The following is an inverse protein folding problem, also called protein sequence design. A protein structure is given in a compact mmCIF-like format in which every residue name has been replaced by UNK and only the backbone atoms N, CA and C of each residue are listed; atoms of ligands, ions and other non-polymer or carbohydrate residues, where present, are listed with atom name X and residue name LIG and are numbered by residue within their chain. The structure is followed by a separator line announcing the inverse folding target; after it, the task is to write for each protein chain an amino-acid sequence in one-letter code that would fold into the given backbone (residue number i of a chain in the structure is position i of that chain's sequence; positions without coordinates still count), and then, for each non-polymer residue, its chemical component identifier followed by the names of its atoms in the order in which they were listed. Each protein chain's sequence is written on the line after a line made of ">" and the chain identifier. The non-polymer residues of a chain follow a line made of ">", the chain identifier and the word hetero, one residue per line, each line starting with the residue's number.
data_IF_190813030212
#
_entry.id   IF_190813030212
#
_cell.length_a   1.000
_cell.length_b   1.000
_cell.length_c   1.000
_cell.angle_alpha   90.00
_cell.angle_beta   90.00
_cell.angle_gamma   90.00
#
_symmetry.space_group_name_H-M   'P 1'
#
loop_
_entity.id
_entity.type
_entity.pdbx_description
1 polymer ?
#
# COMPACT_ATOMS: atom_id res chain seq x y z
N UNK A 1 -0.17 -88.01 16.63
CA UNK A 1 1.17 -88.51 16.33
C UNK A 1 2.57 -87.77 16.62
N UNK A 2 3.07 -88.18 17.26
CA UNK A 2 4.34 -88.10 17.69
C UNK A 2 5.11 -86.77 17.59
N UNK A 3 5.84 -85.56 18.71
CA UNK A 3 6.78 -85.31 19.36
C UNK A 3 7.80 -85.66 18.66
N UNK A 4 8.96 -84.29 19.33
CA UNK A 4 9.92 -84.25 19.49
C UNK A 4 10.59 -82.71 18.48
N UNK A 5 11.04 -82.16 18.74
CA UNK A 5 12.68 -82.33 20.34
C UNK A 5 12.92 -80.81 20.21
N UNK A 6 13.64 -80.46 21.43
CA UNK A 6 13.84 -79.10 22.51
C UNK A 6 15.24 -78.68 21.75
N UNK A 7 15.32 -77.45 22.88
CA UNK A 7 16.49 -76.29 22.15
C UNK A 7 17.89 -75.92 22.51
N UNK A 8 18.16 -74.81 22.04
CA UNK A 8 19.37 -74.00 22.56
C UNK A 8 19.78 -72.58 22.16
N UNK A 9 19.62 -72.15 23.32
CA UNK A 9 20.71 -70.84 23.90
C UNK A 9 20.67 -69.61 23.13
N UNK A 10 20.59 -68.76 23.98
CA UNK A 10 21.23 -67.40 24.95
C UNK A 10 22.14 -66.74 23.58
N UNK A 11 21.81 -65.36 23.61
CA UNK A 11 22.74 -64.31 23.17
C UNK A 11 21.69 -62.93 23.38
N UNK A 12 22.32 -62.61 24.64
CA UNK A 12 22.01 -61.64 25.05
C UNK A 12 22.57 -60.23 24.47
N UNK A 13 22.01 -59.52 24.09
CA UNK A 13 22.72 -58.03 22.38
C UNK A 13 22.16 -56.87 23.00
N UNK A 14 22.16 -55.78 24.04
CA UNK A 14 20.74 -55.29 24.65
C UNK A 14 20.83 -54.07 23.62
N UNK A 15 20.20 -53.73 23.01
CA UNK A 15 19.67 -52.23 22.49
C UNK A 15 18.85 -51.88 22.95
N UNK A 16 19.61 -50.14 23.59
CA UNK A 16 18.93 -49.38 24.49
C UNK A 16 17.67 -48.94 23.58
N UNK A 17 16.74 -48.74 23.61
CA UNK A 17 15.62 -47.73 23.34
C UNK A 17 15.21 -47.09 23.59
N UNK A 18 15.97 -45.93 22.80
CA UNK A 18 16.40 -44.75 22.53
C UNK A 18 14.48 -43.96 21.97
N UNK A 19 14.11 -43.54 23.31
CA UNK A 19 12.97 -43.02 23.22
C UNK A 19 13.13 -41.32 22.82
N UNK A 20 13.15 -41.66 20.98
CA UNK A 20 13.00 -40.33 20.44
C UNK A 20 11.75 -39.44 21.08
N UNK A 21 11.99 -38.38 21.41
CA UNK A 21 10.81 -37.15 21.73
C UNK A 21 11.39 -36.55 20.33
N UNK A 22 10.31 -36.66 19.19
CA UNK A 22 10.20 -35.95 18.34
C UNK A 22 9.41 -34.35 19.08
N UNK A 23 10.20 -33.74 19.53
CA UNK A 23 9.44 -32.39 19.89
C UNK A 23 9.06 -31.72 18.39
N UNK A 24 7.92 -32.08 18.23
CA UNK A 24 7.63 -31.26 16.64
C UNK A 24 7.58 -29.65 17.31
N UNK A 25 8.40 -28.81 17.02
CA UNK A 25 8.06 -27.98 16.64
C UNK A 25 6.75 -27.22 16.10
N UNK A 26 5.48 -27.41 16.46
CA UNK A 26 4.68 -26.37 15.50
C UNK A 26 4.77 -25.49 15.65
N UNK A 27 4.99 -25.22 14.35
CA UNK A 27 4.89 -23.60 13.49
C UNK A 27 3.60 -23.53 13.16
N UNK A 28 2.41 -23.12 14.25
CA UNK A 28 1.45 -22.56 13.33
C UNK A 28 1.26 -21.79 12.14
N UNK A 29 1.20 -22.43 11.25
CA UNK A 29 1.24 -21.54 10.02
C UNK A 29 -0.11 -20.73 9.74
N UNK A 30 0.22 -19.44 10.24
CA UNK A 30 -1.11 -18.39 10.33
C UNK A 30 -1.31 -18.40 8.95
N UNK A 31 -2.85 -19.12 8.95
CA UNK A 31 -3.59 -19.08 7.55
C UNK A 31 -4.25 -17.79 6.88
N UNK A 32 -3.64 -17.60 5.79
CA UNK A 32 -4.14 -16.22 5.30
C UNK A 32 -5.33 -15.81 4.88
N UNK A 33 -5.72 -14.96 5.47
CA UNK A 33 -7.50 -14.95 5.38
C UNK A 33 -7.51 -13.63 4.80
N UNK A 34 -8.64 -14.29 3.36
CA UNK A 34 -8.97 -13.32 2.11
C UNK A 34 -9.75 -11.73 2.66
N UNK A 35 -9.38 -11.27 2.22
CA UNK A 35 -10.30 -9.88 2.26
C UNK A 35 -11.81 -9.68 1.80
N UNK A 36 -12.73 -8.82 2.79
CA UNK A 36 -14.21 -9.14 1.70
C UNK A 36 -14.09 -7.92 1.47
N UNK A 37 -14.36 -7.69 -0.12
CA UNK A 37 -14.66 -6.75 -0.63
C UNK A 37 -15.52 -5.48 -0.23
N UNK A 38 -16.19 -6.21 0.38
CA UNK A 38 -17.48 -4.97 1.05
C UNK A 38 -17.48 -4.77 2.36
N UNK A 39 -16.27 -4.81 2.89
CA UNK A 39 -15.81 -4.07 4.34
C UNK A 39 -14.17 -3.61 4.32
N UNK A 40 -13.62 -4.56 3.49
CA UNK A 40 -11.85 -3.55 3.33
C UNK A 40 -11.95 -2.49 3.58
N UNK A 41 -10.90 -1.84 4.14
CA UNK A 41 -10.99 -0.61 3.80
C UNK A 41 -9.48 0.29 3.38
N UNK A 42 -8.62 -1.12 3.04
CA UNK A 42 -7.18 -1.52 2.26
C UNK A 42 -7.61 -2.47 1.40
N UNK A 43 -6.20 -2.14 0.42
CA UNK A 43 -5.82 -3.35 -0.34
C UNK A 43 -4.72 -4.56 0.42
N UNK A 44 -4.30 -3.83 1.47
CA UNK A 44 -3.27 -4.89 1.98
C UNK A 44 -4.52 -5.99 2.84
N UNK A 45 -5.73 -5.95 2.79
CA UNK A 45 -6.35 -7.10 3.29
C UNK A 45 -6.45 -8.12 2.64
N UNK A 46 -6.39 -8.21 1.60
CA UNK A 46 -6.31 -9.20 0.63
C UNK A 46 -5.55 -10.00 0.51
N UNK A 47 -5.18 -11.26 -0.25
CA UNK A 47 -4.38 -11.76 -0.63
C UNK A 47 -4.27 -12.26 -1.97
N UNK A 48 -3.23 -12.40 -2.47
CA UNK A 48 -3.49 -12.39 -4.07
C UNK A 48 -2.25 -13.88 -4.34
N UNK A 49 -2.33 -14.54 -5.67
CA UNK A 49 -1.31 -15.52 -5.81
C UNK A 49 -0.15 -15.16 -6.53
N UNK A 50 0.94 -15.55 -6.29
CA UNK A 50 2.10 -14.69 -7.15
C UNK A 50 1.85 -16.01 -8.43
N UNK A 51 2.42 -15.54 -9.41
CA UNK A 51 2.51 -16.10 -10.65
C UNK A 51 2.84 -17.96 -10.68
N UNK A 52 3.13 -18.83 -9.63
CA UNK A 52 3.49 -19.95 -9.17
C UNK A 52 2.44 -20.43 -8.66
N UNK A 53 1.01 -19.46 -8.11
CA UNK A 53 0.05 -19.89 -7.75
C UNK A 53 0.43 -19.79 -6.18
N UNK A 54 1.48 -19.56 -5.30
CA UNK A 54 1.45 -19.43 -3.89
C UNK A 54 0.78 -18.06 -3.35
N UNK A 55 0.48 -18.19 -2.35
CA UNK A 55 -0.53 -17.02 -1.59
C UNK A 55 0.56 -16.15 -0.91
N UNK A 56 0.26 -14.77 -1.43
CA UNK A 56 0.70 -13.62 -0.78
C UNK A 56 -0.29 -12.43 -0.36
N UNK A 57 0.13 -12.07 0.81
CA UNK A 57 -0.68 -11.42 1.82
C UNK A 57 -0.15 -9.96 0.59
N UNK A 58 -0.91 -9.16 0.51
CA UNK A 58 -0.92 -7.65 -0.04
C UNK A 58 -0.31 -6.94 0.90
N UNK A 59 -0.10 -7.09 2.27
CA UNK A 59 0.64 -6.57 3.47
C UNK A 59 1.65 -6.49 3.06
N UNK A 60 2.57 -7.34 2.03
CA UNK A 60 3.91 -6.83 1.73
C UNK A 60 3.80 -5.76 1.03
N UNK A 61 2.77 -4.75 0.33
CA UNK A 61 2.35 -3.77 -0.05
C UNK A 61 2.62 -2.41 0.70
N UNK A 62 2.55 -2.88 1.84
CA UNK A 62 2.02 -1.29 2.97
C UNK A 62 3.06 -0.23 3.07
N UNK A 63 2.74 0.76 2.82
CA UNK A 63 3.68 2.02 2.68
C UNK A 63 3.76 2.61 1.43
N UNK A 64 4.21 2.04 0.29
CA UNK A 64 4.41 1.88 -0.94
C UNK A 64 2.86 2.68 -1.92
N UNK A 65 3.06 3.42 -2.68
CA UNK A 65 2.22 3.81 -3.80
C UNK A 65 2.05 2.46 -5.00
N UNK A 66 1.06 2.03 -5.13
CA UNK A 66 1.20 1.18 -6.20
C UNK A 66 -0.24 1.95 -7.38
N UNK A 67 0.61 0.99 -8.67
CA UNK A 67 -0.24 0.77 -9.53
C UNK A 67 -1.03 -0.55 -9.83
N UNK A 68 -1.98 -0.96 -9.77
CA UNK A 68 -2.69 -2.27 -9.93
C UNK A 68 -3.38 -2.42 -11.11
N UNK A 69 -2.91 -3.26 -12.10
CA UNK A 69 -3.69 -3.32 -13.50
C UNK A 69 -3.85 -4.80 -14.22
N UNK A 70 -4.46 -4.62 -15.01
CA UNK A 70 -4.88 -5.96 -15.23
C UNK A 70 -4.09 -5.96 -16.79
N UNK A 71 -3.58 -7.43 -17.37
CA UNK A 71 -2.70 -7.53 -18.49
C UNK A 71 -2.54 -8.21 -19.22
N UNK A 72 -2.65 -7.81 -20.44
CA UNK A 72 -2.75 -9.17 -21.51
C UNK A 72 -1.42 -9.60 -22.18
N UNK A 73 -1.05 -10.78 -22.73
CA UNK A 73 0.28 -10.91 -23.42
C UNK A 73 0.06 -10.69 -24.87
N UNK A 74 -1.27 -10.57 -25.65
CA UNK A 74 -1.61 -10.56 -27.33
C UNK A 74 -2.85 -9.45 -27.39
N UNK A 75 -2.49 -8.58 -27.03
CA UNK A 75 -2.78 -7.14 -27.08
C UNK A 75 -2.09 -5.85 -27.70
N UNK A 76 -3.29 -4.79 -28.43
CA UNK A 76 -2.44 -3.95 -29.37
C UNK A 76 -2.26 -3.13 -28.09
N UNK A 77 -2.43 -2.99 -27.27
CA UNK A 77 -1.56 -2.35 -26.06
C UNK A 77 -0.25 -2.97 -25.33
N UNK A 78 -0.08 -4.12 -25.75
CA UNK A 78 0.91 -4.83 -24.95
C UNK A 78 2.35 -4.02 -25.23
N UNK A 79 3.12 -3.53 -26.15
CA UNK A 79 3.95 -3.44 -26.46
C UNK A 79 4.28 -1.85 -25.97
N UNK A 80 3.56 -1.11 -26.20
CA UNK A 80 3.55 0.63 -25.27
C UNK A 80 3.58 -0.13 -23.98
N UNK A 81 2.30 -0.39 -23.47
CA UNK A 81 2.24 -0.62 -22.07
C UNK A 81 2.97 -0.80 -20.91
N UNK A 82 3.77 -2.12 -21.43
CA UNK A 82 4.89 -2.62 -21.19
C UNK A 82 6.02 -1.78 -20.60
N UNK A 83 6.19 -1.10 -22.02
CA UNK A 83 7.34 0.09 -22.17
C UNK A 83 7.17 1.38 -21.11
N UNK A 84 6.25 2.00 -21.19
CA UNK A 84 5.63 2.82 -20.35
C UNK A 84 5.69 2.55 -18.69
N UNK A 85 5.47 1.25 -18.45
CA UNK A 85 5.16 0.96 -17.22
C UNK A 85 6.29 0.49 -16.53
N UNK A 86 7.54 0.11 -17.42
CA UNK A 86 8.82 -0.03 -16.95
C UNK A 86 9.40 1.32 -16.65
N UNK A 87 9.17 1.94 -17.30
CA UNK A 87 9.88 3.25 -17.43
C UNK A 87 9.38 3.59 -15.95
N UNK A 88 8.35 3.59 -15.62
CA UNK A 88 7.69 4.43 -14.65
C UNK A 88 8.24 3.57 -13.64
N UNK A 89 8.56 2.05 -13.62
CA UNK A 89 9.45 1.26 -12.39
C UNK A 89 10.83 1.71 -12.38
N UNK A 90 11.28 2.18 -13.51
CA UNK A 90 12.69 2.69 -13.35
C UNK A 90 13.27 3.87 -12.79
N UNK A 91 12.40 4.57 -13.06
CA UNK A 91 12.47 6.07 -12.09
C UNK A 91 11.82 5.95 -11.01
N UNK A 92 11.00 5.46 -10.83
CA UNK A 92 10.33 5.82 -9.25
C UNK A 92 10.23 4.43 -8.47
N UNK A 93 10.63 2.96 -8.85
CA UNK A 93 10.35 2.26 -7.23
C UNK A 93 11.43 2.52 -6.44
N UNK A 94 12.53 2.96 -7.02
CA UNK A 94 13.86 2.85 -5.60
C UNK A 94 13.24 4.30 -4.96
N UNK A 95 13.39 5.35 -6.30
CA UNK A 95 13.17 6.64 -5.45
C UNK A 95 12.09 7.32 -4.60
N UNK A 96 10.82 6.59 -5.11
CA UNK A 96 9.54 7.21 -4.42
C UNK A 96 8.96 5.51 -3.90
N UNK A 97 9.46 4.44 -4.01
CA UNK A 97 8.98 3.55 -3.72
C UNK A 97 7.57 3.05 -4.07
N UNK A 98 7.33 3.16 -5.41
CA UNK A 98 6.30 2.36 -6.53
C UNK A 98 6.49 1.39 -6.61
N UNK A 99 5.28 0.47 -6.72
CA UNK A 99 5.57 -0.94 -7.12
C UNK A 99 4.30 -1.05 -7.68
N UNK A 100 4.31 -1.79 -8.76
CA UNK A 100 3.82 -2.14 -10.01
C UNK A 100 3.03 -3.42 -9.82
N UNK A 101 2.18 -3.75 -9.74
CA UNK A 101 1.61 -5.30 -9.75
C UNK A 101 0.49 -5.47 -10.85
N UNK A 102 1.06 -6.54 -11.73
CA UNK A 102 0.41 -6.92 -12.99
C UNK A 102 -0.53 -7.86 -12.87
N UNK A 103 -1.77 -7.99 -12.60
CA UNK A 103 -2.69 -9.22 -13.14
C UNK A 103 -2.83 -9.93 -14.42
N UNK A 104 -2.57 -10.75 -14.92
CA UNK A 104 -3.09 -11.33 -16.28
C UNK A 104 -4.70 -11.99 -16.01
N UNK A 105 -5.09 -11.12 -16.93
CA UNK A 105 -6.51 -11.44 -17.26
C UNK A 105 -7.03 -12.12 -18.88
N UNK A 106 -7.98 -12.72 -19.17
CA UNK A 106 -8.34 -13.23 -20.53
C UNK A 106 -9.60 -13.22 -20.80
N UNK A 107 -10.30 -12.09 -20.24
CA UNK A 107 -11.71 -12.15 -20.00
C UNK A 107 -12.22 -11.03 -21.02
N UNK A 108 -11.52 -10.27 -22.02
CA UNK A 108 -11.44 -9.29 -23.32
C UNK A 108 -10.92 -10.02 -24.53
N UNK A 109 -9.90 -10.49 -24.54
CA UNK A 109 -9.24 -11.34 -25.43
C UNK A 109 -9.71 -12.40 -25.74
N UNK A 110 -9.69 -13.01 -27.19
CA UNK A 110 -10.01 -13.96 -27.95
C UNK A 110 -9.30 -14.87 -27.08
N UNK A 111 -8.76 -15.48 -26.56
CA UNK A 111 -8.18 -16.65 -26.13
C UNK A 111 -7.14 -16.54 -25.02
N UNK A 112 -7.29 -17.30 -24.01
CA UNK A 112 -6.18 -17.47 -22.95
C UNK A 112 -4.87 -17.60 -22.92
N UNK A 113 -3.90 -16.79 -22.29
CA UNK A 113 -2.71 -16.74 -22.99
C UNK A 113 -2.24 -17.51 -21.65
N UNK A 114 -1.45 -19.27 -22.56
CA UNK A 114 -1.24 -20.16 -21.66
C UNK A 114 0.08 -19.58 -20.66
N UNK A 115 1.07 -20.27 -19.39
CA UNK A 115 1.43 -19.89 -18.33
C UNK A 115 2.73 -19.63 -19.32
N UNK A 116 3.05 -20.37 -19.95
CA UNK A 116 4.21 -20.21 -21.32
C UNK A 116 4.32 -19.08 -21.98
N UNK A 117 2.95 -18.84 -22.65
CA UNK A 117 3.05 -17.43 -23.38
C UNK A 117 3.06 -15.65 -22.38
N UNK A 118 2.41 -16.57 -21.34
CA UNK A 118 3.13 -14.88 -20.43
C UNK A 118 3.88 -15.05 -20.09
N UNK A 119 4.68 -16.02 -19.45
CA UNK A 119 6.13 -16.17 -19.13
C UNK A 119 7.39 -15.92 -20.32
N UNK A 120 6.82 -16.02 -21.39
CA UNK A 120 7.76 -15.74 -22.52
C UNK A 120 7.13 -14.12 -23.15
N UNK A 121 6.28 -13.68 -23.15
CA UNK A 121 5.78 -12.19 -23.13
C UNK A 121 6.22 -11.21 -21.85
N UNK A 122 6.28 -11.98 -20.87
CA UNK A 122 7.33 -11.59 -19.31
C UNK A 122 8.38 -10.97 -19.71
N UNK A 123 9.26 -11.90 -20.49
CA UNK A 123 10.39 -11.84 -20.48
C UNK A 123 11.12 -11.40 -21.50
N UNK A 124 10.28 -11.52 -22.48
CA UNK A 124 10.42 -10.44 -24.08
C UNK A 124 10.15 -9.19 -23.73
N UNK A 125 9.73 -8.32 -22.79
CA UNK A 125 8.99 -7.15 -22.29
C UNK A 125 10.31 -6.71 -21.09
N UNK A 126 11.28 -7.50 -20.77
CA UNK A 126 11.92 -7.43 -19.26
C UNK A 126 11.36 -7.04 -18.75
N UNK A 127 9.86 -7.21 -17.96
CA UNK A 127 9.10 -6.90 -16.89
C UNK A 127 9.88 -6.82 -15.56
N UNK A 128 9.77 -5.67 -14.97
CA UNK A 128 11.09 -5.58 -13.54
C UNK A 128 9.92 -5.56 -12.40
N UNK A 129 8.54 -5.70 -12.26
CA UNK A 129 7.87 -5.59 -11.16
C UNK A 129 6.53 -7.02 -10.74
N UNK A 130 6.43 -7.27 -10.33
CA UNK A 130 5.59 -7.96 -9.78
C UNK A 130 4.42 -8.32 -10.88
N UNK A 131 4.46 -9.46 -11.17
CA UNK A 131 3.39 -10.26 -12.02
C UNK A 131 2.73 -11.18 -11.29
N UNK A 132 1.58 -11.62 -11.12
CA UNK A 132 0.34 -12.69 -10.01
C UNK A 132 -0.05 -13.62 -11.36
N UNK A 133 -0.41 -14.91 -10.70
CA UNK A 133 -1.46 -15.56 -11.17
C UNK A 133 -2.66 -14.81 -12.11
N UNK A 134 -3.18 -15.95 -12.66
CA UNK A 134 -4.27 -14.97 -13.87
C UNK A 134 -5.66 -14.71 -12.78
N UNK A 135 -6.25 -13.94 -12.83
CA UNK A 135 -7.42 -13.47 -12.64
C UNK A 135 -8.71 -12.75 -13.08
N UNK A 136 -9.49 -13.59 -12.85
CA UNK A 136 -10.87 -12.75 -13.22
C UNK A 136 -11.45 -11.46 -12.39
N UNK A 137 -11.41 -10.19 -13.32
CA UNK A 137 -11.59 -8.86 -12.83
C UNK A 137 -12.97 -8.64 -12.70
N UNK A 138 -14.01 -9.60 -13.76
CA UNK A 138 -15.37 -8.63 -13.58
C UNK A 138 -16.12 -10.47 -13.34
N UNK A 139 -17.28 -10.36 -13.26
CA UNK A 139 -17.79 -11.67 -12.83
C UNK A 139 -18.30 -11.50 -11.49
N UNK A 140 -18.93 -12.17 -11.04
CA UNK A 140 -19.57 -12.60 -9.77
C UNK A 140 -17.99 -13.29 -9.07
N UNK A 141 -17.72 -14.20 -9.89
CA UNK A 141 -16.34 -14.96 -9.36
C UNK A 141 -14.91 -14.17 -9.41
N UNK A 142 -15.21 -13.03 -10.02
CA UNK A 142 -13.71 -11.59 -10.01
C UNK A 142 -13.41 -11.78 -8.70
N UNK A 143 -11.87 -11.96 -8.68
CA UNK A 143 -11.27 -11.94 -7.47
C UNK A 143 -11.64 -10.41 -6.41
N UNK A 144 -11.37 -11.19 -5.17
CA UNK A 144 -12.22 -10.11 -4.09
C UNK A 144 -11.46 -8.75 -4.24
N UNK A 145 -9.92 -8.93 -4.54
CA UNK A 145 -9.56 -7.31 -4.69
C UNK A 145 -9.85 -6.31 -5.95
N UNK A 146 -10.30 -6.91 -6.92
CA UNK A 146 -10.50 -6.48 -7.90
C UNK A 146 -12.51 -6.15 -8.23
N UNK A 147 -13.06 -6.73 -7.28
CA UNK A 147 -14.42 -6.29 -6.42
C UNK A 147 -14.24 -4.86 -5.95
N UNK A 148 -13.50 -5.24 -5.03
CA UNK A 148 -12.96 -3.71 -4.39
C UNK A 148 -12.87 -2.80 -5.07
N UNK A 149 -11.23 -2.63 -5.70
CA UNK A 149 -11.32 -1.52 -6.49
C UNK A 149 -12.47 -1.00 -7.59
N UNK A 150 -12.81 -1.91 -7.91
CA UNK A 150 -14.35 -1.19 -8.67
C UNK A 150 -15.14 -0.64 -7.78
N UNK A 151 -15.59 -1.28 -6.94
CA UNK A 151 -16.61 -0.53 -6.04
C UNK A 151 -15.87 0.60 -5.42
N UNK A 152 -14.56 0.90 -4.85
CA UNK A 152 -14.14 2.16 -4.43
C UNK A 152 -13.66 3.41 -5.29
N UNK A 153 -13.22 2.89 -6.69
CA UNK A 153 -12.96 3.62 -8.03
C UNK A 153 -14.11 2.97 -9.08
N UNK A 154 -15.11 3.85 -8.93
CA UNK A 154 -15.79 3.32 -9.75
C UNK A 154 -15.81 3.78 -11.35
N UNK A 155 -16.69 3.33 -12.06
CA UNK A 155 -16.50 3.76 -13.85
C UNK A 155 -17.39 4.67 -14.23
N UNK A 156 -17.78 5.72 -15.17
CA UNK A 156 -18.59 6.57 -15.78
C UNK A 156 -19.93 6.24 -16.21
N UNK A 157 -20.18 4.92 -16.13
CA UNK A 157 -21.61 4.31 -16.47
C UNK A 157 -21.85 3.03 -15.62
N UNK A 158 -20.79 1.56 -15.66
CA UNK A 158 -20.59 0.82 -15.02
C UNK A 158 -19.28 0.64 -14.11
N UNK A 159 -19.27 -0.04 -13.19
CA UNK A 159 -18.09 -0.41 -12.45
C UNK A 159 -16.89 -1.27 -13.72
N UNK A 160 -17.45 -2.01 -13.78
CA UNK A 160 -16.85 -3.14 -14.86
C UNK A 160 -15.45 -2.68 -15.24
N UNK A 161 -14.38 -3.27 -15.56
CA UNK A 161 -13.48 -3.46 -16.01
C UNK A 161 -13.93 -3.84 -18.14
N UNK A 162 -13.46 -2.48 -18.38
CA UNK A 162 -13.92 -2.86 -20.03
C UNK A 162 -12.84 -3.32 -20.80
N UNK A 163 -11.35 -3.22 -20.52
CA UNK A 163 -10.80 -3.62 -21.43
C UNK A 163 -9.24 -4.31 -20.68
N UNK A 164 -8.34 -4.90 -21.33
CA UNK A 164 -6.93 -4.99 -20.67
C UNK A 164 -6.28 -3.88 -20.39
N UNK A 165 -5.42 -3.76 -19.80
CA UNK A 165 -4.89 -2.53 -19.35
C UNK A 165 -5.66 -1.23 -18.76
N UNK A 166 -6.68 -1.88 -18.11
CA UNK A 166 -7.04 -0.95 -16.77
C UNK A 166 -6.24 -0.59 -15.58
N UNK A 167 -5.82 0.46 -15.03
CA UNK A 167 -5.11 0.99 -13.81
C UNK A 167 -6.10 1.72 -12.82
N UNK A 168 -5.18 0.99 -11.52
CA UNK A 168 -5.61 1.44 -10.36
C UNK A 168 -4.70 2.28 -9.61
N UNK A 169 -4.61 3.86 -9.17
CA UNK A 169 -3.46 4.14 -8.29
C UNK A 169 -3.96 3.84 -7.19
N UNK A 170 -3.28 2.99 -6.04
CA UNK A 170 -3.62 3.18 -4.89
C UNK A 170 -2.71 3.77 -4.09
N UNK A 171 -2.86 4.37 -2.91
CA UNK A 171 -1.71 5.27 -1.81
C UNK A 171 -1.21 4.33 -0.80
N UNK A 172 -0.02 4.79 0.09
CA UNK A 172 0.68 4.11 0.82
C UNK A 172 -0.56 4.05 2.15
N UNK A 173 -1.31 4.00 2.07
CA UNK A 173 -2.46 3.64 3.28
C UNK A 173 -2.98 2.51 2.86
N UNK A 174 -2.79 2.28 1.37
CA UNK A 174 -3.89 1.18 0.88
C UNK A 174 -4.73 1.63 0.30
N UNK A 175 -5.46 2.72 -0.21
CA UNK A 175 -6.63 3.05 -0.76
C UNK A 175 -6.42 3.34 -1.64
N UNK A 176 -7.49 2.96 -2.92
CA UNK A 176 -7.57 3.25 -4.35
C UNK A 176 -8.12 4.68 -4.07
N UNK A 177 -7.40 5.43 -4.98
CA UNK A 177 -7.49 6.91 -5.06
C UNK A 177 -7.65 7.34 -6.64
N UNK A 178 -7.31 6.69 -8.19
CA UNK A 178 -7.68 7.16 -8.95
C UNK A 178 -7.58 5.75 -9.87
N UNK A 179 -8.59 5.95 -11.23
CA UNK A 179 -8.50 4.69 -11.90
C UNK A 179 -8.63 5.21 -13.46
N UNK A 180 -7.80 4.75 -13.98
CA UNK A 180 -7.62 4.83 -15.87
C UNK A 180 -7.99 4.12 -16.64
N UNK A 181 -8.27 5.17 -17.41
CA UNK A 181 -9.47 3.77 -18.78
C UNK A 181 -7.70 2.60 -19.64
N UNK A 182 -7.95 1.59 -20.43
CA UNK A 182 -7.19 0.84 -20.79
C UNK A 182 -6.51 2.51 -22.06
N UNK A 183 -7.26 3.39 -22.56
CA UNK A 183 -6.62 3.92 -23.51
C UNK A 183 -5.71 5.19 -22.92
N UNK A 184 -5.58 4.82 -21.26
CA UNK A 184 -4.57 6.07 -20.75
C UNK A 184 -3.67 5.06 -21.14
N UNK A 185 -2.62 6.46 -21.53
CA UNK A 185 -1.17 5.69 -21.81
C UNK A 185 -0.51 5.74 -20.02
N UNK A 186 0.04 4.84 -19.47
CA UNK A 186 1.01 4.88 -18.15
C UNK A 186 1.38 6.23 -17.51
N UNK A 187 2.62 6.45 -18.95
CA UNK A 187 3.26 8.02 -18.44
C UNK A 187 1.93 8.99 -18.79
N UNK A 188 1.06 9.17 -19.14
CA UNK A 188 -0.14 10.48 -18.78
C UNK A 188 -0.55 10.33 -17.14
N UNK A 189 -0.46 9.11 -16.28
CA UNK A 189 -0.94 8.84 -15.36
C UNK A 189 0.26 9.72 -14.04
N UNK A 190 1.49 10.18 -14.50
CA UNK A 190 2.39 10.70 -13.74
C UNK A 190 1.99 12.04 -13.16
N UNK A 191 1.14 12.66 -13.67
CA UNK A 191 0.93 13.86 -12.65
C UNK A 191 -0.01 13.56 -11.58
N UNK A 192 -0.83 12.30 -11.40
CA UNK A 192 -1.91 11.82 -10.16
C UNK A 192 -0.69 10.95 -9.74
N UNK A 193 -0.02 9.61 -10.06
CA UNK A 193 1.04 9.33 -9.33
C UNK A 193 1.67 10.33 -8.54
N UNK A 194 2.12 11.37 -9.16
CA UNK A 194 3.76 12.70 -7.98
C UNK A 194 2.45 12.80 -6.93
N UNK A 195 1.48 12.76 -6.90
CA UNK A 195 0.56 13.33 -5.76
C UNK A 195 0.52 12.57 -4.54
N UNK A 196 1.14 10.99 -4.64
CA UNK A 196 0.97 9.84 -3.98
C UNK A 196 2.52 9.69 -3.59
N UNK A 197 3.06 10.11 -4.03
CA UNK A 197 5.16 10.02 -3.57
C UNK A 197 4.88 11.15 -2.57
N UNK A 198 4.22 11.65 -2.12
CA UNK A 198 4.56 13.13 -0.69
C UNK A 198 3.71 12.54 -0.26
N UNK A 199 3.73 11.50 0.38
CA UNK A 199 3.55 11.31 1.74
C UNK A 199 4.02 12.43 2.81
N UNK A 200 3.38 12.56 3.50
CA UNK A 200 3.93 13.61 5.04
C UNK A 200 4.63 12.21 5.32
N UNK A 201 6.21 12.74 6.06
CA UNK A 201 7.00 11.94 6.84
C UNK A 201 5.99 10.26 7.32
N UNK A 202 6.16 9.24 7.12
CA UNK A 202 6.02 8.21 8.34
C UNK A 202 6.12 8.71 9.43
N UNK A 203 5.51 8.12 10.43
CA UNK A 203 5.66 8.20 12.25
C UNK A 203 7.25 7.80 12.09
N UNK A 204 7.79 7.06 12.01
CA UNK A 204 9.47 6.93 12.19
C UNK A 204 10.18 7.69 11.30
N UNK A 205 10.13 8.02 9.76
CA UNK A 205 10.76 8.93 9.39
C UNK A 205 10.19 10.61 10.08
N UNK A 206 9.63 10.58 10.57
CA UNK A 206 9.17 11.99 11.62
C UNK A 206 9.72 12.00 12.94
N UNK A 207 9.91 10.75 13.59
CA UNK A 207 10.53 10.65 14.92
C UNK A 207 11.93 10.42 14.13
N UNK A 208 12.50 9.62 13.72
CA UNK A 208 14.13 10.23 13.07
C UNK A 208 14.52 11.58 12.85
N UNK A 209 13.24 12.20 12.43
CA UNK A 209 13.34 13.69 12.30
C UNK A 209 13.60 14.68 13.25
N UNK A 210 12.75 14.29 14.40
CA UNK A 210 12.87 15.01 15.55
C UNK A 210 14.07 14.80 16.43
N UNK A 211 14.72 14.02 16.27
CA UNK A 211 15.93 12.73 16.96
C UNK A 211 17.18 13.74 16.30
N UNK A 212 17.33 13.86 14.81
CA UNK A 212 18.14 14.51 14.18
C UNK A 212 18.65 16.18 14.25
N UNK A 213 17.47 17.00 14.69
CA UNK A 213 17.29 18.01 14.94
C UNK A 213 17.31 18.44 16.42
N UNK A 214 17.76 16.92 17.52
CA UNK A 214 17.82 17.52 19.12
C UNK A 214 16.14 18.50 19.15
N UNK A 215 14.77 18.29 18.45
CA UNK A 215 13.92 18.78 19.42
C UNK A 215 13.98 18.74 20.41
N UNK A 216 13.56 19.75 21.52
CA UNK A 216 12.86 19.51 22.73
C UNK A 216 11.42 20.42 23.24
N UNK A 217 10.57 19.96 22.33
CA UNK A 217 9.08 20.68 22.35
C UNK A 217 7.97 19.10 22.25
N UNK A 218 6.96 19.10 22.70
CA UNK A 218 5.93 18.10 22.35
C UNK A 218 5.87 18.62 20.85
N UNK A 219 5.72 17.41 20.37
CA UNK A 219 5.29 17.21 18.37
C UNK A 219 3.78 16.03 18.75
N UNK A 220 2.43 16.49 18.31
CA UNK A 220 1.56 15.59 18.18
C UNK A 220 1.59 15.18 17.12
N UNK A 221 0.54 14.38 16.91
CA UNK A 221 0.27 13.48 15.84
C UNK A 221 -0.25 14.49 14.30
N UNK A 222 -0.41 13.71 13.20
CA UNK A 222 -0.76 14.48 12.09
C UNK A 222 -2.49 15.06 12.30
N UNK A 223 -2.74 16.31 11.56
CA UNK A 223 -4.20 16.87 12.13
C UNK A 223 -4.19 17.41 10.71
N UNK A 224 -5.76 17.20 10.40
CA UNK A 224 -6.10 18.27 9.12
C UNK A 224 -6.51 19.64 9.77
N UNK A 225 -5.83 20.57 8.88
CA UNK A 225 -5.63 22.07 9.93
C UNK A 225 -6.97 22.91 9.12
N UNK A 226 -7.08 22.53 7.85
CA UNK A 226 -8.06 23.32 6.80
C UNK A 226 -8.89 22.29 6.51
N UNK A 227 -9.87 22.94 6.05
CA UNK A 227 -11.48 22.64 5.49
C UNK A 227 -12.96 22.05 6.73
N UNK A 228 -13.64 21.37 5.89
CA UNK A 228 -14.94 21.53 7.24
C UNK A 228 -14.21 20.40 8.12
N UNK A 229 -13.22 19.10 7.80
CA UNK A 229 -13.18 18.58 8.72
C UNK A 229 -11.78 18.56 9.39
N UNK A 230 -11.65 19.79 9.44
CA UNK A 230 -10.59 20.62 10.05
C UNK A 230 -10.75 19.93 11.77
N UNK A 231 -9.68 19.35 12.56
CA UNK A 231 -9.24 19.19 13.84
C UNK A 231 -9.72 20.46 14.80
N UNK A 232 -10.95 20.24 15.76
CA UNK A 232 -11.41 21.34 16.45
C UNK A 232 -9.86 22.36 17.21
N UNK A 233 -9.36 21.94 17.52
CA UNK A 233 -8.11 23.10 17.76
C UNK A 233 -8.02 24.36 17.06
N UNK A 234 -7.66 23.92 15.85
CA UNK A 234 -7.68 24.28 14.49
C UNK A 234 -8.29 25.18 13.95
N UNK A 235 -9.80 24.80 14.28
CA UNK A 235 -10.32 25.59 13.95
C UNK A 235 -10.75 26.95 15.01
N UNK A 236 -10.96 26.71 16.11
CA UNK A 236 -10.64 27.10 17.30
C UNK A 236 -9.34 28.57 17.24
N UNK A 237 -8.19 28.14 17.10
CA UNK A 237 -7.09 29.04 16.84
C UNK A 237 -7.58 29.94 15.43
N UNK A 238 -7.82 29.58 14.39
CA UNK A 238 -8.05 30.48 13.30
C UNK A 238 -9.23 31.18 13.42
N UNK A 239 -10.37 31.31 14.51
CA UNK A 239 -11.88 31.97 14.46
C UNK A 239 -11.29 33.18 15.37
N UNK A 240 -10.36 33.13 16.03
CA UNK A 240 -9.97 34.41 17.54
C UNK A 240 -9.45 35.09 17.04
N UNK A 241 -9.27 35.22 15.55
CA UNK A 241 -8.10 36.98 14.74
C UNK A 241 -9.41 37.49 14.11
N UNK A 242 -9.66 38.96 14.37
CA UNK A 242 -10.22 39.90 13.37
C UNK A 242 -9.16 40.28 12.24
N UNK A 243 -9.44 40.68 11.28
CA UNK A 243 -9.00 41.39 10.17
C UNK A 243 -7.78 40.58 9.52
N UNK A 244 -8.16 40.61 8.00
CA UNK A 244 -7.08 40.81 7.33
C UNK A 244 -6.28 39.00 6.75
N UNK A 245 -6.07 38.15 7.79
CA UNK A 245 -5.70 37.14 7.26
C UNK A 245 -6.93 35.85 6.95
N UNK A 246 -7.13 35.66 5.73
CA UNK A 246 -8.07 34.57 5.27
C UNK A 246 -8.00 33.07 6.55
N UNK A 247 -8.90 32.69 6.82
CA UNK A 247 -9.35 31.45 8.05
C UNK A 247 -8.52 30.04 7.40
N UNK A 248 -8.09 30.30 6.81
CA UNK A 248 -6.80 29.27 5.92
C UNK A 248 -5.57 29.21 6.39
N UNK A 249 -5.02 27.88 6.75
CA UNK A 249 -3.45 28.15 6.88
C UNK A 249 -3.27 27.63 5.88
N UNK A 250 -2.01 28.69 5.13
CA UNK A 250 -1.35 28.43 3.80
C UNK A 250 -0.42 27.35 3.91
N UNK A 251 0.43 27.48 4.52
CA UNK A 251 1.54 26.19 4.71
C UNK A 251 2.07 25.94 5.92
N UNK A 252 2.70 25.22 6.06
CA UNK A 252 3.15 24.43 7.13
C UNK A 252 3.98 25.05 7.97
N UNK A 253 4.55 25.24 9.49
CA UNK A 253 4.95 25.94 10.35
C UNK A 253 4.30 27.51 10.29
N UNK A 254 3.08 27.53 10.08
CA UNK A 254 2.29 28.86 11.03
C UNK A 254 2.30 28.28 12.63
N UNK A 255 2.74 29.51 12.69
CA UNK A 255 2.49 29.59 14.31
C UNK A 255 1.93 30.63 15.31
N UNK A 256 0.99 30.48 16.44
CA UNK A 256 -0.14 30.70 17.38
C UNK A 256 0.29 31.05 18.33
N UNK A 257 0.48 32.36 18.86
CA UNK A 257 0.60 32.76 20.70
C UNK A 257 -0.56 32.61 21.25
N UNK A 258 -0.70 31.83 22.19
CA UNK A 258 -1.93 31.51 22.86
C UNK A 258 -1.38 31.77 24.57
N UNK A 259 -2.56 32.54 24.92
CA UNK A 259 -1.76 33.69 26.00
C UNK A 259 -2.44 32.25 27.45
N UNK A 260 -2.38 32.52 28.61
CA UNK A 260 -2.39 31.52 29.60
C UNK A 260 -3.68 31.21 30.19
N UNK A 261 -4.68 31.99 29.49
CA UNK A 261 -6.10 31.59 29.47
C UNK A 261 -6.76 30.73 28.39
N UNK A 262 -5.87 30.43 27.72
CA UNK A 262 -5.62 29.47 26.48
C UNK A 262 -6.16 30.40 25.02
N UNK A 263 -7.08 31.84 25.20
CA UNK A 263 -6.87 32.91 24.28
C UNK A 263 -5.40 32.55 22.72
N UNK A 264 -5.86 32.73 21.46
CA UNK A 264 -5.13 32.84 20.34
C UNK A 264 -4.61 34.42 20.76
N UNK A 265 -3.53 34.93 21.14
CA UNK A 265 -3.80 36.82 20.74
C UNK A 265 -2.93 36.83 19.47
N UNK A 266 -1.72 35.74 18.88
CA UNK A 266 -0.87 36.27 17.64
C UNK A 266 -1.16 35.52 16.44
N UNK A 267 -0.74 35.42 15.60
CA UNK A 267 -0.45 34.50 14.47
C UNK A 267 0.30 35.59 13.82
N UNK A 268 1.23 33.82 13.09
CA UNK A 268 2.58 34.47 12.23
C UNK A 268 2.50 33.54 11.26
N UNK A 269 2.83 33.81 10.04
CA UNK A 269 3.31 33.67 8.57
C UNK A 269 4.24 32.01 8.65
N UNK A 270 4.35 31.57 8.21
CA UNK A 270 5.38 30.44 8.14
C UNK A 270 6.87 31.06 8.17
N UNK A 271 7.02 32.23 6.87
CA UNK A 271 7.99 32.68 6.94
C UNK A 271 8.47 33.38 8.08
N UNK A 272 7.91 33.90 9.37
CA UNK A 272 8.26 34.38 10.00
C UNK A 272 9.52 33.67 10.97
N UNK A 273 10.56 33.82 11.22
CA UNK A 273 11.87 33.09 12.20
C UNK A 273 10.90 33.66 13.66
N UNK A 274 10.74 32.34 14.01
CA UNK A 274 11.17 32.50 15.45
C UNK A 274 11.07 33.00 16.72
N UNK A 275 12.56 33.57 16.31
CA UNK A 275 13.23 34.10 17.65
C UNK A 275 12.74 35.77 17.53
N UNK A 276 12.27 36.45 16.25
CA UNK A 276 11.32 37.39 16.29
C UNK A 276 9.99 37.35 16.82
N UNK A 277 9.26 36.54 17.31
CA UNK A 277 8.02 36.17 18.44
C UNK A 277 8.45 36.30 19.54
N UNK A 278 9.60 36.22 19.99
CA UNK A 278 10.05 36.39 21.41
C UNK A 278 9.35 38.28 22.12
N UNK A 279 9.88 38.88 21.92
CA UNK A 279 9.20 40.45 22.36
C UNK A 279 7.48 40.32 22.38
N UNK A 280 6.95 39.69 21.36
CA UNK A 280 5.22 39.44 20.79
C UNK A 280 5.27 38.26 22.26
N UNK A 281 6.15 37.52 22.66
CA UNK A 281 5.58 36.40 23.95
C UNK A 281 5.80 36.95 25.17
N UNK A 282 6.49 37.94 25.46
CA UNK A 282 7.44 38.50 26.50
C UNK A 282 5.44 39.34 27.20
N UNK A 283 4.69 40.09 26.12
CA UNK A 283 3.70 40.68 26.27
C UNK A 283 2.63 39.81 27.07
N UNK A 284 2.45 38.40 27.25
CA UNK A 284 1.68 37.25 27.94
C UNK A 284 1.80 36.41 29.14
N UNK A 285 3.30 36.91 29.25
CA UNK A 285 3.82 36.03 30.37
C UNK A 285 3.37 36.62 31.30
#
# INVERSE_FOLDING_TARGET
>A
MLLLSFPKSIGLIGSVLALRLIATTGVMATELKQGNPDQAKSVYEFVVNDIKGNPISMEKYRGHPLIIVNVASKCGYTEKHYAELNALYDEYAESKGLRILAFPCSQFSIGEATPDELQGCIKAHNVKFDVFEHVKVNGDDAHPLWQYLKKQQGGTIIDAIKWDYTKFIVDKNGVPVDRFAPTTDPLEMIADLKKYFVGGATPDEFQACLKAHNVKFDVFGTVKVNGDDAHPLWKYLKKQQDGTLIDTIKWDYTKFIVDKNGKPVDRFAPTTDPLKMIEDLKKYM
#
